data_IF_004529084727
#
_entry.id   IF_004529084727
#
_cell.length_a   1.000
_cell.length_b   1.000
_cell.length_c   1.000
_cell.angle_alpha   90.00
_cell.angle_beta   90.00
_cell.angle_gamma   90.00
#
_symmetry.space_group_name_H-M   'P 1'
#
loop_
_entity.id
_entity.type
_entity.pdbx_description
1 polymer ?
#
# COMPACT_ATOMS: atom_id res chain seq x y z
N UNK A 1 2.43 41.89 -27.94
CA UNK A 1 2.43 40.56 -27.81
C UNK A 1 0.80 40.69 -29.02
N UNK A 2 1.16 39.12 -29.30
CA UNK A 2 0.19 39.11 -30.83
C UNK A 2 -0.33 37.91 -30.48
N UNK A 3 -1.33 37.41 -30.54
CA UNK A 3 -2.13 36.38 -31.07
C UNK A 3 -2.36 35.74 -32.22
N UNK A 4 -1.75 34.92 -32.80
CA UNK A 4 -1.51 34.35 -34.22
C UNK A 4 -2.81 33.67 -34.70
N UNK A 5 -3.24 32.81 -33.80
CA UNK A 5 -4.75 32.13 -34.33
C UNK A 5 -6.05 32.49 -34.22
N UNK A 6 -6.43 32.77 -35.46
CA UNK A 6 -7.58 33.96 -35.87
C UNK A 6 -9.14 33.26 -35.99
N UNK A 7 -9.13 32.16 -35.34
CA UNK A 7 -10.40 31.58 -34.90
C UNK A 7 -10.67 31.53 -33.67
N UNK A 8 -11.71 31.27 -32.84
CA UNK A 8 -12.25 31.25 -31.73
C UNK A 8 -12.05 30.11 -31.50
N UNK A 9 -11.99 29.43 -30.50
CA UNK A 9 -12.06 28.19 -29.94
C UNK A 9 -12.46 27.68 -28.77
N UNK A 10 -13.06 29.25 -28.18
CA UNK A 10 -13.24 29.08 -26.95
C UNK A 10 -12.27 29.13 -25.61
N UNK A 11 -12.42 29.63 -24.14
CA UNK A 11 -12.03 30.05 -22.99
C UNK A 11 -10.68 28.60 -22.98
N UNK A 12 -11.15 27.61 -22.70
CA UNK A 12 -10.39 26.72 -22.39
C UNK A 12 -9.51 26.05 -23.35
N UNK A 13 -9.72 26.34 -24.82
CA UNK A 13 -8.62 26.01 -26.18
C UNK A 13 -7.45 27.07 -25.64
N UNK A 14 -6.12 26.52 -26.13
CA UNK A 14 -5.19 26.78 -26.59
C UNK A 14 -4.72 27.67 -28.16
N UNK A 15 -4.39 28.78 -27.59
CA UNK A 15 -3.67 29.34 -28.72
C UNK A 15 -2.14 30.03 -29.01
N UNK A 16 -1.94 30.53 -30.33
CA UNK A 16 -0.54 30.73 -30.58
C UNK A 16 -0.55 32.32 -30.22
N UNK A 17 0.79 32.36 -29.66
CA UNK A 17 1.22 33.80 -29.54
C UNK A 17 2.62 33.72 -29.81
N UNK A 18 3.11 35.25 -30.04
CA UNK A 18 4.00 35.84 -30.42
C UNK A 18 4.57 37.16 -29.39
N UNK A 19 5.71 37.09 -28.81
CA UNK A 19 6.30 38.56 -28.48
C UNK A 19 7.12 39.19 -29.52
N UNK A 20 6.83 40.47 -28.61
CA UNK A 20 7.67 41.77 -29.47
C UNK A 20 9.07 41.39 -29.85
N UNK A 21 9.97 40.25 -29.31
CA UNK A 21 11.12 40.18 -29.35
C UNK A 21 10.94 38.27 -30.17
N UNK A 22 9.72 38.38 -30.99
CA UNK A 22 9.89 37.44 -32.01
C UNK A 22 9.54 35.92 -31.43
N UNK A 23 9.54 35.53 -30.48
CA UNK A 23 9.40 34.04 -29.64
C UNK A 23 7.93 33.45 -29.68
N UNK A 24 7.83 32.61 -30.61
CA UNK A 24 6.19 31.96 -30.42
C UNK A 24 6.11 30.83 -29.43
N UNK A 25 4.97 30.79 -29.01
CA UNK A 25 3.92 29.77 -28.02
C UNK A 25 2.55 29.35 -27.94
N UNK A 26 2.74 28.42 -27.72
CA UNK A 26 0.58 27.72 -27.08
C UNK A 26 0.45 27.94 -25.95
N UNK A 27 -1.01 28.45 -25.60
CA UNK A 27 -0.99 28.32 -24.37
C UNK A 27 -2.57 28.57 -24.55
N UNK A 28 -3.42 28.34 -23.00
CA UNK A 28 -4.89 27.98 -23.08
C UNK A 28 -4.96 29.74 -22.41
N UNK A 29 -5.66 30.01 -22.80
CA UNK A 29 -6.49 31.30 -22.79
C UNK A 29 -6.65 31.64 -21.40
N UNK A 30 -7.28 30.94 -20.44
CA UNK A 30 -7.90 31.25 -19.11
C UNK A 30 -6.42 30.95 -18.27
N UNK A 31 -5.38 30.53 -18.63
CA UNK A 31 -3.72 30.68 -17.97
C UNK A 31 -3.03 31.98 -19.02
N UNK A 32 -3.97 32.92 -19.63
CA UNK A 32 -3.02 33.82 -19.88
C UNK A 32 -3.21 35.35 -19.02
N UNK A 33 -4.08 34.98 -18.50
CA UNK A 33 -4.40 35.89 -16.95
C UNK A 33 -3.58 35.98 -16.19
N UNK A 34 -3.10 34.51 -15.75
CA UNK A 34 -2.36 34.84 -14.55
C UNK A 34 -1.07 34.70 -14.76
N UNK A 35 -0.25 34.18 -15.91
CA UNK A 35 0.73 34.33 -16.63
C UNK A 35 0.66 34.71 -17.81
N UNK A 36 0.49 36.31 -18.21
CA UNK A 36 0.63 37.05 -19.44
C UNK A 36 1.86 37.08 -20.16
N UNK A 37 3.03 36.42 -19.76
CA UNK A 37 4.83 36.53 -20.12
C UNK A 37 4.68 35.18 -21.21
N UNK A 38 5.37 36.06 -22.39
CA UNK A 38 6.21 34.78 -22.88
C UNK A 38 7.40 33.82 -22.25
N UNK A 39 7.27 32.66 -22.27
CA UNK A 39 8.06 31.78 -21.39
C UNK A 39 9.46 32.32 -21.48
N UNK A 40 10.15 32.08 -22.93
CA UNK A 40 11.10 32.07 -23.38
C UNK A 40 11.94 33.16 -22.78
N UNK A 41 10.84 34.87 -23.00
CA UNK A 41 11.89 36.07 -22.72
C UNK A 41 11.66 36.18 -21.04
N UNK A 42 10.80 35.55 -20.20
CA UNK A 42 10.89 35.08 -19.16
C UNK A 42 11.94 34.32 -18.19
N UNK A 43 12.51 33.12 -19.20
CA UNK A 43 13.75 32.25 -18.87
C UNK A 43 14.97 32.77 -19.09
N UNK A 44 14.50 33.79 -20.36
CA UNK A 44 16.38 34.69 -20.48
C UNK A 44 16.25 35.45 -19.43
N UNK A 45 15.29 36.26 -19.65
CA UNK A 45 14.99 37.36 -18.10
C UNK A 45 16.08 36.55 -16.78
N UNK A 46 15.61 35.74 -16.32
CA UNK A 46 15.74 34.83 -15.50
C UNK A 46 16.98 34.19 -15.32
N UNK A 47 17.63 33.67 -16.23
CA UNK A 47 18.98 33.60 -17.03
C UNK A 47 19.81 34.86 -16.73
N UNK A 48 19.68 35.72 -16.96
CA UNK A 48 20.84 37.07 -17.11
C UNK A 48 20.65 37.38 -15.79
N UNK A 49 19.36 36.91 -15.36
CA UNK A 49 19.58 37.70 -13.08
C UNK A 49 20.52 36.91 -12.56
N UNK A 50 20.11 35.24 -13.29
CA UNK A 50 21.16 34.48 -12.60
C UNK A 50 23.20 34.10 -12.97
N UNK A 51 23.62 35.43 -14.18
CA UNK A 51 24.74 35.45 -14.46
C UNK A 51 25.10 37.11 -14.14
N UNK A 52 24.22 37.68 -13.09
CA UNK A 52 24.88 39.39 -12.45
C UNK A 52 26.05 38.88 -11.23
N UNK A 53 27.10 39.86 -11.70
CA UNK A 53 28.17 39.49 -10.31
C UNK A 53 27.46 39.94 -9.00
N UNK A 54 26.54 40.90 -9.08
CA UNK A 54 26.05 41.05 -7.78
C UNK A 54 25.54 40.28 -6.93
N UNK A 55 25.47 39.11 -7.52
CA UNK A 55 24.92 37.87 -6.66
C UNK A 55 25.33 37.30 -5.07
N UNK A 56 26.32 37.80 -5.08
CA UNK A 56 26.95 37.25 -4.02
C UNK A 56 26.58 38.86 -2.79
N UNK A 57 26.56 40.23 -3.27
CA UNK A 57 26.29 41.02 -2.95
C UNK A 57 25.10 40.92 -2.11
N UNK A 58 23.76 41.04 -3.00
CA UNK A 58 22.75 40.06 -2.76
C UNK A 58 22.97 39.23 -1.36
N UNK A 59 23.18 38.39 -1.60
CA UNK A 59 23.60 37.27 -0.57
C UNK A 59 24.21 37.76 0.69
N UNK A 60 24.90 38.43 0.27
CA UNK A 60 25.38 39.45 2.20
C UNK A 60 24.71 40.36 2.39
N UNK A 61 24.02 41.15 1.98
CA UNK A 61 22.74 42.46 2.19
C UNK A 61 21.87 41.40 2.96
N UNK A 62 21.01 40.28 2.19
CA UNK A 62 20.00 39.25 2.72
C UNK A 62 20.53 38.60 3.87
N UNK A 63 21.37 38.33 4.17
CA UNK A 63 22.00 37.72 5.23
C UNK A 63 21.58 38.49 6.55
N UNK A 64 22.57 40.06 6.10
CA UNK A 64 22.48 40.96 7.01
C UNK A 64 21.22 41.59 7.81
N UNK A 65 20.61 41.67 6.79
CA UNK A 65 18.55 41.77 7.40
C UNK A 65 18.52 40.93 7.82
N UNK A 66 18.68 39.34 8.24
CA UNK A 66 18.46 38.65 8.91
C UNK A 66 19.13 38.64 10.00
N UNK A 67 20.16 39.26 10.44
CA UNK A 67 21.36 39.74 11.37
C UNK A 67 22.05 38.44 11.57
N UNK A 68 22.13 38.21 10.16
CA UNK A 68 23.58 36.83 10.05
C UNK A 68 24.47 37.13 9.36
N UNK A 69 25.29 36.60 8.87
CA UNK A 69 26.46 36.76 7.49
C UNK A 69 26.66 35.65 6.36
N UNK A 70 26.70 35.88 5.50
CA UNK A 70 27.54 34.78 4.37
C UNK A 70 28.73 34.32 4.26
N UNK A 71 29.31 33.08 4.71
CA UNK A 71 30.69 33.23 4.68
C UNK A 71 31.00 32.54 3.19
N UNK A 72 30.28 32.37 2.14
CA UNK A 72 31.23 32.17 1.25
C UNK A 72 31.40 33.67 0.53
N UNK A 73 32.53 33.48 -0.28
CA UNK A 73 33.03 34.43 -0.86
C UNK A 73 33.15 34.47 -2.73
N UNK A 74 32.49 33.50 -3.22
CA UNK A 74 32.08 33.21 -4.65
C UNK A 74 30.98 33.31 -5.13
N UNK A 75 30.29 33.47 -6.15
CA UNK A 75 29.26 33.34 -6.55
C UNK A 75 28.61 32.28 -7.45
N UNK A 76 28.56 31.29 -7.83
CA UNK A 76 28.41 30.13 -8.45
C UNK A 76 27.07 30.07 -9.17
N UNK A 77 26.18 31.11 -9.00
CA UNK A 77 24.65 30.99 -9.41
C UNK A 77 23.26 30.55 -8.34
N UNK A 78 22.15 30.97 -8.83
CA UNK A 78 21.15 30.89 -7.96
C UNK A 78 20.85 28.82 -7.19
N UNK A 79 21.45 28.38 -8.14
CA UNK A 79 21.02 26.79 -7.69
C UNK A 79 22.51 26.55 -6.67
N UNK A 80 23.21 27.28 -6.78
CA UNK A 80 25.04 27.47 -5.70
C UNK A 80 24.57 27.20 -4.61
N UNK A 81 25.09 26.41 -3.75
CA UNK A 81 25.45 26.46 -2.01
C UNK A 81 25.98 27.13 -1.29
N UNK A 82 25.81 28.04 -0.64
CA UNK A 82 26.57 29.31 0.08
C UNK A 82 25.99 28.58 1.23
N UNK A 83 27.72 28.82 2.42
CA UNK A 83 27.85 28.65 3.15
C UNK A 83 27.38 30.09 4.27
N UNK A 84 26.63 30.17 5.33
CA UNK A 84 25.85 30.99 5.96
C UNK A 84 25.84 30.74 7.56
N UNK A 85 26.17 31.87 8.62
CA UNK A 85 25.91 31.89 9.97
C UNK A 85 24.96 32.91 10.28
N UNK A 86 23.96 32.45 11.21
CA UNK A 86 22.81 33.59 11.68
C UNK A 86 23.31 33.63 13.35
N UNK A 87 22.58 34.84 13.76
CA UNK A 87 22.70 35.89 14.97
C UNK A 87 23.16 34.49 15.96
N UNK A 88 22.18 33.55 15.62
CA UNK A 88 22.65 32.40 17.63
C UNK A 88 23.91 31.67 17.36
N UNK A 89 24.33 32.09 15.92
CA UNK A 89 26.03 31.37 15.76
C UNK A 89 25.71 29.81 14.98
N UNK A 90 24.36 29.35 14.65
CA UNK A 90 24.25 28.44 13.44
C UNK A 90 24.72 28.44 12.12
N UNK A 91 25.56 27.57 12.11
CA UNK A 91 26.04 27.59 10.33
C UNK A 91 25.35 26.36 9.53
N UNK A 92 24.87 26.73 7.89
CA UNK A 92 24.18 26.02 7.11
C UNK A 92 24.57 26.61 6.04
N UNK A 93 24.49 25.43 4.72
CA UNK A 93 24.69 25.49 3.30
C UNK A 93 23.40 25.32 3.24
N UNK A 94 22.91 26.84 2.37
CA UNK A 94 21.38 26.78 1.25
C UNK A 94 21.98 27.28 -0.33
N UNK A 95 20.67 27.19 -0.67
CA UNK A 95 21.00 27.51 -2.04
C UNK A 95 20.53 29.19 -2.18
N UNK A 96 21.00 30.22 -2.88
CA UNK A 96 20.87 31.47 -3.07
C UNK A 96 19.40 31.38 -3.67
N UNK A 97 18.99 31.31 -4.31
CA UNK A 97 17.40 31.03 -4.47
C UNK A 97 16.70 30.98 -3.05
N UNK A 98 16.74 29.82 -2.34
CA UNK A 98 15.89 29.72 -0.92
C UNK A 98 15.93 30.93 -0.15
N UNK A 99 17.09 31.44 -0.27
CA UNK A 99 17.34 32.36 0.97
C UNK A 99 16.97 33.83 0.21
N UNK A 100 17.11 34.26 -0.88
CA UNK A 100 17.11 35.52 -1.83
C UNK A 100 15.14 35.17 -1.72
N UNK A 101 14.57 34.24 -1.89
CA UNK A 101 13.42 34.67 -2.98
C UNK A 101 12.32 33.79 -2.00
N UNK A 102 12.37 32.60 -1.32
CA UNK A 102 12.02 32.25 -0.26
C UNK A 102 11.61 32.15 0.95
N UNK A 103 12.38 33.04 1.18
CA UNK A 103 12.46 33.14 2.81
C UNK A 103 12.87 32.18 3.66
N UNK A 104 13.60 31.42 3.02
CA UNK A 104 14.57 30.58 4.11
C UNK A 104 15.35 30.94 4.60
N UNK A 105 15.98 30.91 5.74
CA UNK A 105 17.29 31.54 6.33
C UNK A 105 17.41 30.55 7.22
N UNK A 106 17.74 30.86 8.57
CA UNK A 106 18.26 29.66 9.41
C UNK A 106 17.01 28.48 9.87
N UNK A 107 16.86 27.52 9.55
CA UNK A 107 16.00 26.11 9.87
C UNK A 107 16.37 25.80 11.69
N UNK A 108 17.22 25.92 11.67
CA UNK A 108 17.41 25.62 13.20
C UNK A 108 16.48 27.08 14.31
N UNK A 109 16.91 28.17 13.88
CA UNK A 109 16.19 29.01 14.93
C UNK A 109 14.31 29.14 14.27
N UNK A 110 14.40 28.95 13.11
CA UNK A 110 12.75 28.59 12.29
C UNK A 110 11.76 27.56 13.46
N UNK A 111 12.74 26.11 13.58
CA UNK A 111 12.20 25.38 14.44
C UNK A 111 12.80 25.60 15.55
N UNK A 112 13.02 26.29 16.36
CA UNK A 112 13.04 26.99 17.52
C UNK A 112 11.77 27.54 18.26
N UNK A 113 11.71 28.80 17.41
CA UNK A 113 10.53 29.63 17.39
C UNK A 113 9.08 28.45 17.16
N UNK A 114 9.13 27.83 16.38
CA UNK A 114 8.09 26.95 15.97
C UNK A 114 7.74 26.00 17.40
N UNK A 115 9.00 25.48 18.09
CA UNK A 115 8.88 24.64 18.98
C UNK A 115 8.11 25.39 20.42
N UNK A 116 8.88 26.69 20.63
CA UNK A 116 8.07 27.89 21.24
C UNK A 116 6.46 27.92 21.58
N UNK A 117 6.39 28.42 20.26
CA UNK A 117 5.04 28.55 19.72
C UNK A 117 4.23 27.45 19.98
N UNK A 118 4.31 26.18 19.70
CA UNK A 118 3.19 24.98 20.27
C UNK A 118 3.50 24.61 21.25
N UNK A 119 4.65 25.19 22.26
CA UNK A 119 4.80 25.05 23.78
C UNK A 119 3.40 25.41 23.94
N UNK A 120 2.51 24.76 25.29
CA UNK A 120 1.60 25.03 25.80
C UNK A 120 1.78 24.87 26.91
N UNK A 121 1.64 26.14 27.35
CA UNK A 121 1.59 26.75 28.68
C UNK A 121 1.25 26.29 30.06
N UNK A 122 0.16 25.47 29.74
CA UNK A 122 -0.21 24.27 30.84
C UNK A 122 -0.26 23.16 30.19
N UNK A 123 1.00 23.05 29.16
CA UNK A 123 1.73 21.89 28.87
C UNK A 123 1.78 20.04 29.92
N UNK A 124 2.66 21.18 31.12
CA UNK A 124 3.01 19.78 31.84
C UNK A 124 1.67 19.35 32.84
N UNK A 125 0.70 20.30 33.25
CA UNK A 125 -0.21 20.22 34.27
C UNK A 125 -1.33 19.44 33.43
N UNK A 126 -1.34 19.47 32.38
CA UNK A 126 -2.24 18.69 31.38
C UNK A 126 -1.66 17.57 31.47
N UNK A 127 0.30 17.06 31.35
CA UNK A 127 0.39 15.82 31.45
C UNK A 127 0.54 15.39 32.67
N UNK A 128 0.57 16.12 33.76
CA UNK A 128 0.15 15.36 35.38
C UNK A 128 -0.94 15.19 35.86
N UNK A 129 -1.89 15.70 34.74
CA UNK A 129 -3.80 15.51 35.50
C UNK A 129 -3.87 14.23 34.59
N UNK A 130 -3.40 14.22 32.97
CA UNK A 130 -3.84 12.51 32.90
C UNK A 130 -3.20 11.46 33.04
N UNK A 131 -2.10 11.91 33.98
CA UNK A 131 -0.90 10.67 34.54
C UNK A 131 -1.86 10.51 35.76
N UNK A 132 -2.42 11.68 36.44
CA UNK A 132 -3.55 10.90 37.56
C UNK A 132 -4.97 10.32 37.19
N UNK A 133 -5.46 10.53 36.31
CA UNK A 133 -6.50 10.46 35.85
C UNK A 133 -6.30 8.77 35.30
N UNK A 134 -4.92 8.28 35.35
CA UNK A 134 -5.31 7.29 34.83
C UNK A 134 -4.31 6.05 35.88
N UNK A 135 -4.38 6.65 37.25
CA UNK A 135 -4.22 6.44 38.51
C UNK A 135 -2.40 5.98 38.47
N UNK A 136 -2.12 6.96 37.70
CA UNK A 136 -0.19 7.38 38.06
C UNK A 136 0.33 8.37 38.08
N UNK A 137 1.05 8.84 37.73
CA UNK A 137 3.11 9.72 38.25
C UNK A 137 2.77 10.29 37.29
N UNK A 138 3.61 11.04 36.80
CA UNK A 138 4.68 12.15 35.87
C UNK A 138 5.19 12.55 36.90
N UNK A 139 6.98 11.93 36.50
CA UNK A 139 7.85 11.97 37.77
C UNK A 139 8.90 13.02 36.86
N UNK A 140 8.11 13.74 35.56
CA UNK A 140 9.25 14.86 35.40
C UNK A 140 8.41 16.08 35.77
N UNK A 141 9.33 17.25 36.36
CA UNK A 141 9.29 18.31 36.16
C UNK A 141 9.03 19.65 35.48
N UNK A 142 9.91 19.21 34.60
CA UNK A 142 10.43 19.90 33.61
C UNK A 142 9.48 20.23 32.01
N UNK A 143 8.64 20.85 31.45
CA UNK A 143 7.88 20.88 30.20
C UNK A 143 8.61 20.97 28.62
N UNK A 144 8.96 20.26 27.84
CA UNK A 144 9.79 20.96 26.54
C UNK A 144 8.80 20.83 25.67
N UNK A 145 7.85 20.13 25.54
CA UNK A 145 6.94 20.03 24.66
C UNK A 145 6.23 18.94 24.36
N UNK A 146 5.02 18.24 23.50
CA UNK A 146 4.17 17.32 23.34
C UNK A 146 5.17 16.10 22.75
N UNK A 147 5.95 16.45 22.07
CA UNK A 147 7.00 15.66 21.15
C UNK A 147 8.40 15.77 22.13
N UNK A 148 8.49 16.16 23.45
CA UNK A 148 9.89 15.16 24.22
C UNK A 148 9.10 14.25 24.96
N UNK A 149 10.18 13.76 25.36
CA UNK A 149 9.92 12.50 26.14
C UNK A 149 9.75 12.56 27.99
N UNK A 150 8.88 12.19 28.31
CA UNK A 150 8.96 12.32 29.86
C UNK A 150 8.61 11.04 30.95
N UNK A 151 8.92 10.94 31.91
CA UNK A 151 9.20 9.98 32.71
C UNK A 151 7.39 9.82 33.74
N UNK A 152 7.08 8.31 33.80
CA UNK A 152 6.08 8.41 34.39
C UNK A 152 5.84 6.84 34.85
N UNK A 153 4.77 6.59 35.77
CA UNK A 153 5.24 5.88 36.94
C UNK A 153 3.54 5.16 36.90
N UNK A 154 3.13 4.17 37.00
CA UNK A 154 1.99 3.58 37.16
C UNK A 154 1.22 3.32 38.66
N UNK A 155 0.25 2.85 38.34
CA UNK A 155 -0.25 2.41 40.28
C UNK A 155 0.47 0.73 40.33
N UNK A 156 0.65 -0.08 39.57
CA UNK A 156 1.61 -1.11 39.82
C UNK A 156 3.22 -1.20 39.87
N UNK A 157 3.44 0.37 40.25
CA UNK A 157 4.64 0.59 40.31
C UNK A 157 5.70 0.90 39.27
N UNK A 158 5.32 0.42 37.68
CA UNK A 158 6.04 0.63 36.60
C UNK A 158 6.51 2.23 36.60
N UNK A 159 7.73 1.89 35.50
CA UNK A 159 8.25 3.82 35.50
C UNK A 159 8.90 3.49 33.94
N UNK A 160 8.44 4.02 32.93
CA UNK A 160 8.67 4.10 31.66
C UNK A 160 8.73 5.41 31.19
N UNK A 161 9.64 5.80 30.15
CA UNK A 161 9.60 7.26 29.24
C UNK A 161 8.83 6.74 28.42
N UNK A 162 7.95 8.07 27.74
CA UNK A 162 6.98 8.38 26.96
C UNK A 162 6.72 9.66 26.38
N UNK A 163 6.45 9.99 25.05
CA UNK A 163 6.06 11.65 24.51
C UNK A 163 4.88 11.58 24.72
N UNK A 164 4.41 13.34 25.47
CA UNK A 164 3.54 13.64 26.03
C UNK A 164 2.06 13.55 24.89
N UNK A 165 2.50 13.67 23.61
CA UNK A 165 1.32 13.14 22.55
C UNK A 165 1.19 11.71 22.60
N UNK A 166 1.65 10.78 23.11
CA UNK A 166 1.33 9.29 23.31
C UNK A 166 0.17 9.20 24.66
N UNK A 167 0.51 9.74 25.64
CA UNK A 167 -0.42 10.00 26.88
C UNK A 167 -1.68 10.78 26.59
N UNK A 168 -2.00 11.92 25.67
CA UNK A 168 -2.34 12.96 25.78
C UNK A 168 -3.36 11.72 24.59
N UNK A 169 -3.56 10.65 24.12
CA UNK A 169 -4.10 9.81 22.57
C UNK A 169 -4.59 8.99 23.99
N UNK A 170 -4.08 8.38 25.12
CA UNK A 170 -4.68 7.30 26.02
C UNK A 170 -3.66 6.00 26.37
N UNK A 171 -2.49 6.44 25.51
CA UNK A 171 -1.39 5.44 25.63
C UNK A 171 -1.16 5.63 27.09
N UNK A 172 -0.93 4.64 28.16
CA UNK A 172 -0.77 4.51 29.38
C UNK A 172 0.47 4.10 29.76
N UNK A 173 0.58 2.77 30.12
CA UNK A 173 1.41 1.92 30.74
C UNK A 173 1.91 0.83 30.15
N UNK A 174 2.90 0.23 29.25
CA UNK A 174 3.37 -0.53 28.38
C UNK A 174 3.50 -1.61 28.87
N UNK A 175 3.39 -2.07 30.28
CA UNK A 175 4.01 -3.50 30.54
C UNK A 175 2.53 -3.57 31.24
N UNK A 176 1.22 -3.00 31.74
CA UNK A 176 0.23 -3.17 32.35
C UNK A 176 -0.57 -3.66 31.19
N UNK A 177 -0.23 -3.11 29.96
CA UNK A 177 -1.26 -3.08 28.65
C UNK A 177 -1.07 -4.17 28.41
N UNK A 178 0.64 -4.74 28.45
CA UNK A 178 1.24 -6.27 27.61
C UNK A 178 0.53 -7.34 28.72
N UNK A 179 0.35 -6.78 30.17
CA UNK A 179 -0.09 -7.55 31.41
C UNK A 179 -1.75 -8.48 30.67
N UNK A 180 -2.18 -7.01 30.34
CA UNK A 180 -3.50 -7.12 30.04
C UNK A 180 -3.55 -7.95 28.70
N UNK A 181 -2.98 -7.70 27.84
CA UNK A 181 -3.10 -8.09 26.58
C UNK A 181 -2.53 -10.13 26.80
N UNK A 182 -1.61 -10.49 27.30
CA UNK A 182 -1.71 -11.43 27.71
C UNK A 182 -2.84 -12.25 28.44
N UNK A 183 -3.54 -12.10 29.35
CA UNK A 183 -4.51 -12.13 30.28
C UNK A 183 -5.83 -12.16 29.06
N UNK A 184 -6.02 -11.23 28.14
CA UNK A 184 -7.03 -11.22 26.68
C UNK A 184 -6.60 -12.04 25.93
N UNK A 185 -5.18 -13.03 25.98
CA UNK A 185 -4.87 -14.34 24.87
C UNK A 185 -5.68 -15.50 25.68
N UNK A 186 -5.68 -15.85 27.03
CA UNK A 186 -6.58 -16.65 28.16
C UNK A 186 -8.15 -16.59 27.99
N UNK A 187 -8.25 -16.36 26.59
CA UNK A 187 -9.99 -16.77 26.74
C UNK A 187 -10.42 -18.15 27.67
N UNK A 188 -10.91 -18.04 28.54
CA UNK A 188 -11.00 -18.98 30.12
C UNK A 188 -12.08 -19.92 29.19
N UNK A 189 -13.01 -20.21 28.09
CA UNK A 189 -13.69 -20.50 26.81
C UNK A 189 -13.11 -21.23 25.89
N UNK A 190 -11.77 -21.11 25.67
CA UNK A 190 -10.77 -21.03 24.72
C UNK A 190 -10.66 -22.62 23.77
N UNK A 191 -10.43 -23.57 25.43
CA UNK A 191 -10.46 -25.22 24.90
C UNK A 191 -11.99 -25.43 24.65
N UNK A 192 -13.29 -25.17 25.46
CA UNK A 192 -14.39 -25.30 25.16
C UNK A 192 -15.11 -24.98 23.30
N UNK A 193 -14.57 -24.05 22.81
CA UNK A 193 -14.64 -23.64 21.53
C UNK A 193 -13.89 -24.03 20.62
N UNK A 194 -12.40 -24.50 20.89
CA UNK A 194 -12.06 -25.78 20.01
C UNK A 194 -12.13 -27.16 20.11
N UNK A 195 -12.97 -27.74 20.98
CA UNK A 195 -13.59 -28.87 21.07
C UNK A 195 -14.91 -28.39 20.59
N UNK A 196 -16.10 -27.80 20.49
CA UNK A 196 -16.98 -27.93 19.82
C UNK A 196 -16.63 -27.67 18.51
N UNK A 197 -15.54 -26.68 17.60
CA UNK A 197 -15.37 -26.54 16.21
C UNK A 197 -14.72 -27.85 15.87
N UNK A 198 -14.23 -28.88 16.74
CA UNK A 198 -13.61 -29.93 16.45
C UNK A 198 -15.14 -31.16 16.48
N UNK A 199 -15.85 -31.03 17.15
CA UNK A 199 -17.05 -31.92 17.25
C UNK A 199 -18.17 -31.16 16.02
N UNK A 200 -18.21 -30.14 15.71
CA UNK A 200 -18.93 -30.32 14.28
C UNK A 200 -18.37 -30.39 13.16
N UNK A 201 -16.59 -30.51 13.16
CA UNK A 201 -16.19 -31.30 12.03
C UNK A 201 -16.27 -33.18 11.97
N UNK A 202 -16.73 -33.35 13.23
CA UNK A 202 -17.09 -34.40 13.28
C UNK A 202 -15.46 -35.21 13.70
N UNK A 203 -14.61 -34.37 14.85
CA UNK A 203 -13.72 -35.06 15.40
C UNK A 203 -13.40 -34.88 16.77
N UNK A 204 -12.37 -34.88 17.11
CA UNK A 204 -11.94 -34.65 18.62
C UNK A 204 -10.45 -33.97 19.00
N UNK A 205 -10.77 -32.63 19.95
CA UNK A 205 -9.31 -32.10 20.27
C UNK A 205 -9.07 -33.24 21.56
N UNK A 206 -7.80 -33.67 21.03
CA UNK A 206 -6.43 -34.32 21.95
C UNK A 206 -6.59 -33.73 23.12
N UNK A 207 -6.50 -32.25 23.19
CA UNK A 207 -5.51 -31.45 24.16
C UNK A 207 -6.48 -31.27 25.21
N UNK A 208 -6.22 -30.78 26.75
CA UNK A 208 -6.40 -30.70 27.41
C UNK A 208 -6.63 -29.79 28.46
N UNK A 209 -5.12 -28.90 27.94
CA UNK A 209 -5.04 -27.20 27.91
C UNK A 209 -4.72 -26.29 27.09
N UNK A 210 -5.59 -25.16 27.07
CA UNK A 210 -5.31 -23.83 26.31
C UNK A 210 -4.23 -22.86 26.65
N UNK A 211 -3.13 -22.79 25.84
CA UNK A 211 -1.92 -22.33 25.42
C UNK A 211 -2.13 -20.97 25.18
N UNK A 212 -4.23 -20.54 24.46
CA UNK A 212 -4.14 -19.60 24.04
C UNK A 212 -4.30 -19.29 22.18
N UNK A 213 -4.86 -18.16 21.85
CA UNK A 213 -5.08 -18.91 20.35
C UNK A 213 -4.16 -18.90 19.41
N UNK A 214 -2.49 -18.41 19.54
CA UNK A 214 -1.54 -19.00 18.84
C UNK A 214 -1.18 -20.48 19.11
N UNK A 215 -1.36 -20.94 20.13
CA UNK A 215 -1.20 -22.30 20.93
C UNK A 215 -1.56 -23.30 19.60
N UNK A 216 -0.26 -24.46 19.72
CA UNK A 216 -0.83 -25.95 18.86
C UNK A 216 -1.55 -26.56 19.89
N UNK A 217 -2.16 -27.11 19.01
CA UNK A 217 -3.39 -28.40 19.41
C UNK A 217 -3.66 -29.76 18.63
N UNK A 218 -3.45 -30.80 19.56
CA UNK A 218 -3.96 -32.38 18.37
C UNK A 218 -5.03 -32.32 18.07
N UNK A 219 -5.41 -32.59 17.54
CA UNK A 219 -6.44 -33.20 16.90
C UNK A 219 -6.75 -34.60 16.21
N UNK A 220 -8.00 -35.00 16.06
CA UNK A 220 -8.15 -36.51 15.15
C UNK A 220 -9.83 -36.57 14.65
N UNK A 221 -9.55 -36.38 13.15
CA UNK A 221 -10.97 -36.56 12.78
C UNK A 221 -11.64 -37.85 12.73
N UNK A 222 -12.93 -37.97 12.13
CA UNK A 222 -13.55 -39.17 11.90
C UNK A 222 -12.60 -40.45 11.63
N UNK A 223 -12.07 -40.08 10.70
CA UNK A 223 -11.21 -40.94 9.83
C UNK A 223 -9.93 -41.31 10.65
N UNK A 224 -10.34 -41.52 11.86
CA UNK A 224 -8.81 -41.65 12.78
C UNK A 224 -7.26 -40.66 12.55
N UNK A 225 -7.30 -39.42 11.25
CA UNK A 225 -6.16 -39.08 11.23
C UNK A 225 -5.86 -38.29 12.23
N UNK A 226 -4.61 -38.06 13.09
CA UNK A 226 -4.44 -37.02 14.05
C UNK A 226 -3.18 -36.19 13.50
N UNK A 227 -3.37 -34.61 13.80
CA UNK A 227 -2.49 -33.95 13.70
C UNK A 227 -2.73 -32.40 14.38
N UNK A 228 -1.18 -31.57 14.33
CA UNK A 228 -1.69 -30.52 15.36
C UNK A 228 -1.82 -29.64 14.38
N UNK A 229 -2.76 -28.48 14.41
CA UNK A 229 -2.98 -26.89 14.20
C UNK A 229 -2.82 -26.11 15.20
N UNK A 230 -2.74 -25.01 14.75
CA UNK A 230 -3.22 -23.15 15.69
C UNK A 230 -4.27 -23.62 15.64
N UNK A 231 -4.79 -23.04 17.34
CA UNK A 231 -6.54 -23.06 17.47
C UNK A 231 -7.03 -21.68 17.33
N UNK A 232 -6.49 -20.87 16.20
CA UNK A 232 -7.04 -19.80 15.57
C UNK A 232 -7.10 -20.46 13.95
N UNK A 233 -6.62 -21.46 13.29
CA UNK A 233 -6.37 -21.96 12.13
C UNK A 233 -7.67 -22.70 11.82
N UNK A 234 -7.24 -23.48 13.12
CA UNK A 234 -8.98 -24.41 13.62
C UNK A 234 -10.37 -23.64 14.12
N UNK A 235 -10.59 -22.43 14.35
CA UNK A 235 -11.71 -21.75 14.75
C UNK A 235 -11.95 -20.80 12.88
N UNK A 236 -10.81 -21.02 12.09
CA UNK A 236 -10.93 -20.42 11.00
C UNK A 236 -11.76 -21.52 9.81
N UNK A 237 -11.66 -22.70 10.43
CA UNK A 237 -12.48 -23.53 9.28
C UNK A 237 -11.49 -24.85 8.80
N UNK A 238 -9.99 -24.48 8.93
CA UNK A 238 -8.86 -25.49 8.37
C UNK A 238 -9.37 -26.73 9.34
N UNK A 239 -9.16 -27.84 8.68
CA UNK A 239 -9.23 -29.26 9.54
C UNK A 239 -8.50 -30.16 9.06
N UNK A 240 -8.50 -31.26 8.31
CA UNK A 240 -7.97 -32.41 8.40
C UNK A 240 -7.11 -32.06 6.73
N UNK A 241 -6.14 -31.97 6.59
CA UNK A 241 -5.39 -31.95 5.30
C UNK A 241 -5.33 -33.13 4.44
N UNK A 242 -5.47 -34.75 5.27
CA UNK A 242 -5.40 -35.87 4.87
C UNK A 242 -6.59 -36.12 4.10
N UNK A 243 -8.07 -35.97 5.29
CA UNK A 243 -9.48 -35.61 4.28
C UNK A 243 -9.68 -34.76 3.27
N UNK A 244 -8.59 -33.53 3.12
CA UNK A 244 -9.14 -32.45 2.21
C UNK A 244 -8.23 -33.25 1.06
N UNK A 245 -7.70 -33.52 1.11
CA UNK A 245 -6.15 -34.64 -0.07
C UNK A 245 -7.41 -35.37 -0.86
N UNK A 246 -7.73 -36.67 0.00
CA UNK A 246 -8.39 -37.07 -0.47
C UNK A 246 -9.84 -37.39 -1.00
N UNK A 247 -10.89 -36.45 -0.36
CA UNK A 247 -11.85 -35.97 -1.11
C UNK A 247 -11.09 -34.85 -2.67
N UNK A 248 -10.13 -34.42 -2.63
CA UNK A 248 -9.70 -33.94 -3.61
C UNK A 248 -9.43 -34.83 -4.89
N UNK A 249 -8.64 -36.25 -4.40
CA UNK A 249 -8.32 -37.03 -5.47
C UNK A 249 -9.80 -37.70 -5.90
N UNK A 250 -10.66 -38.14 -5.33
CA UNK A 250 -11.82 -38.20 -5.81
C UNK A 250 -12.82 -37.49 -6.44
N UNK A 251 -12.65 -36.61 -6.58
CA UNK A 251 -12.80 -35.63 -7.37
C UNK A 251 -12.70 -35.22 -8.34
N UNK A 252 -11.25 -35.47 -8.65
CA UNK A 252 -10.94 -35.91 -9.82
C UNK A 252 -10.81 -36.82 -10.53
N UNK A 253 -11.28 -38.26 -9.51
CA UNK A 253 -11.67 -39.60 -10.62
C UNK A 253 -12.83 -39.59 -10.92
N UNK A 254 -14.12 -38.54 -10.75
CA UNK A 254 -15.23 -38.15 -10.96
C UNK A 254 -15.51 -37.49 -12.10
N UNK A 255 -14.23 -36.60 -12.31
CA UNK A 255 -14.47 -35.72 -13.35
C UNK A 255 -13.64 -36.95 -14.34
N UNK A 256 -12.92 -37.38 -14.33
CA UNK A 256 -12.61 -38.29 -15.41
C UNK A 256 -13.69 -39.12 -15.92
N UNK A 257 -13.88 -39.98 -15.10
CA UNK A 257 -15.06 -40.66 -15.54
C UNK A 257 -16.36 -39.86 -16.22
N UNK A 258 -17.01 -38.91 -15.69
CA UNK A 258 -17.57 -38.26 -16.74
C UNK A 258 -17.34 -37.68 -17.70
N UNK A 259 -15.69 -37.54 -18.04
CA UNK A 259 -15.53 -37.28 -19.25
C UNK A 259 -15.54 -38.65 -20.18
N UNK A 260 -15.48 -39.47 -19.90
CA UNK A 260 -15.01 -40.87 -20.40
C UNK A 260 -16.93 -41.39 -21.04
N UNK A 261 -17.47 -40.98 -20.09
CA UNK A 261 -19.13 -41.25 -20.62
C UNK A 261 -19.57 -40.15 -21.48
N UNK A 262 -19.33 -39.15 -21.69
CA UNK A 262 -19.42 -38.00 -22.73
C UNK A 262 -18.64 -38.62 -23.90
N UNK A 263 -17.99 -39.56 -24.15
CA UNK A 263 -16.81 -39.45 -24.80
C UNK A 263 -15.44 -38.33 -25.00
N UNK A 264 -15.22 -37.79 -23.99
CA UNK A 264 -13.94 -36.97 -23.81
C UNK A 264 -13.30 -37.32 -22.47
N UNK A 265 -12.26 -36.29 -22.70
CA UNK A 265 -11.03 -36.57 -21.38
C UNK A 265 -10.80 -35.73 -21.03
N UNK A 266 -10.66 -35.62 -19.30
CA UNK A 266 -10.00 -34.80 -18.43
C UNK A 266 -8.56 -34.59 -18.07
N UNK A 267 -8.15 -33.69 -19.18
CA UNK A 267 -6.84 -33.43 -18.92
C UNK A 267 -5.94 -33.32 -17.99
N UNK A 268 -6.80 -32.82 -16.86
CA UNK A 268 -6.05 -32.31 -15.63
C UNK A 268 -6.03 -32.92 -14.84
N UNK A 269 -4.39 -32.98 -14.28
CA UNK A 269 -3.88 -33.31 -13.24
C UNK A 269 -4.22 -33.08 -11.67
N UNK A 270 -4.81 -31.98 -11.58
CA UNK A 270 -4.88 -31.88 -10.26
C UNK A 270 -6.35 -31.16 -10.09
N UNK A 271 -7.22 -31.62 -8.98
CA UNK A 271 -8.81 -30.98 -8.94
C UNK A 271 -8.20 -29.92 -7.23
N UNK A 272 -8.63 -29.00 -7.57
CA UNK A 272 -8.74 -28.21 -6.22
C UNK A 272 -9.77 -28.11 -5.40
N UNK A 273 -11.05 -27.44 -6.46
CA UNK A 273 -12.43 -27.43 -5.04
C UNK A 273 -13.54 -27.42 -6.59
N UNK A 274 -14.70 -27.63 -6.34
CA UNK A 274 -15.55 -27.73 -7.21
C UNK A 274 -15.89 -26.57 -7.82
N UNK A 275 -15.36 -25.06 -7.76
CA UNK A 275 -15.60 -24.36 -8.43
C UNK A 275 -14.26 -23.41 -9.81
N UNK A 276 -13.20 -24.85 -9.40
CA UNK A 276 -11.73 -24.82 -9.93
C UNK A 276 -12.10 -24.78 -11.43
N UNK A 277 -11.76 -24.28 -12.41
CA UNK A 277 -11.37 -24.85 -13.54
C UNK A 277 -10.60 -25.98 -14.36
N UNK A 278 -11.12 -26.95 -14.42
CA UNK A 278 -10.56 -28.43 -15.13
C UNK A 278 -10.24 -27.95 -16.78
N UNK A 279 -9.39 -29.14 -17.14
CA UNK A 279 -8.72 -28.73 -18.90
C UNK A 279 -9.88 -30.06 -19.27
N UNK A 280 -10.44 -29.84 -20.36
CA UNK A 280 -11.46 -31.27 -20.98
C UNK A 280 -11.39 -31.18 -22.73
N UNK A 281 -11.39 -32.05 -22.89
CA UNK A 281 -11.36 -32.65 -24.30
C UNK A 281 -12.40 -33.46 -25.07
N UNK A 282 -12.80 -33.09 -25.64
CA UNK A 282 -14.24 -33.28 -26.67
C UNK A 282 -13.62 -34.90 -26.89
N UNK A 283 -15.02 -36.01 -27.73
CA UNK A 283 -14.86 -36.38 -29.10
C UNK A 283 -14.52 -35.81 -30.22
N UNK A 284 -15.02 -34.94 -30.49
CA UNK A 284 -14.04 -33.99 -31.40
C UNK A 284 -12.65 -33.80 -31.64
N UNK A 285 -12.17 -33.57 -30.22
CA UNK A 285 -10.71 -32.99 -30.03
C UNK A 285 -11.03 -31.76 -29.70
N UNK A 286 -11.76 -30.98 -29.56
CA UNK A 286 -11.36 -29.48 -28.92
C UNK A 286 -11.26 -29.44 -27.34
N UNK A 287 -10.68 -28.75 -26.42
CA UNK A 287 -10.14 -28.44 -25.64
C UNK A 287 -10.39 -27.29 -24.86
N UNK A 288 -11.15 -27.75 -23.85
CA UNK A 288 -11.74 -25.99 -23.03
C UNK A 288 -11.54 -25.75 -21.78
N UNK A 289 -11.42 -25.35 -21.05
CA UNK A 289 -11.23 -25.00 -19.62
C UNK A 289 -12.94 -24.75 -18.84
N UNK A 290 -13.33 -26.02 -17.84
CA UNK A 290 -14.40 -25.06 -17.40
C UNK A 290 -14.60 -25.82 -15.77
N UNK A 291 -15.17 -25.54 -15.19
CA UNK A 291 -15.48 -25.93 -13.74
C UNK A 291 -16.33 -27.57 -13.75
N UNK A 292 -16.27 -28.67 -12.60
CA UNK A 292 -17.13 -29.76 -12.64
C UNK A 292 -18.42 -29.40 -12.23
N UNK A 293 -19.29 -28.31 -11.47
CA UNK A 293 -20.39 -27.81 -11.89
C UNK A 293 -20.83 -27.41 -13.09
N UNK A 294 -20.14 -26.92 -13.85
CA UNK A 294 -20.76 -26.55 -15.24
C UNK A 294 -20.93 -27.77 -16.01
N UNK A 295 -20.20 -28.59 -16.00
CA UNK A 295 -20.41 -30.05 -16.66
C UNK A 295 -21.38 -30.88 -15.97
N UNK A 296 -21.77 -30.74 -14.63
CA UNK A 296 -22.73 -31.63 -14.08
C UNK A 296 -24.16 -31.02 -14.20
N UNK A 297 -24.06 -29.04 -14.19
CA UNK A 297 -25.19 -28.96 -15.25
C UNK A 297 -25.72 -29.21 -16.53
N UNK A 298 -25.35 -29.98 -17.06
CA UNK A 298 -25.41 -30.53 -18.51
C UNK A 298 -24.61 -30.24 -19.85
N UNK A 299 -23.84 -28.69 -19.34
CA UNK A 299 -23.02 -28.29 -20.52
C UNK A 299 -21.72 -28.98 -20.70
N UNK A 300 -21.36 -29.33 -21.76
CA UNK A 300 -20.05 -30.06 -22.71
C UNK A 300 -19.15 -28.91 -23.16
N UNK A 301 -19.06 -28.96 -24.54
CA UNK A 301 -18.07 -28.41 -25.79
C UNK A 301 -19.03 -27.38 -26.27
N UNK A 302 -18.36 -26.00 -25.66
CA UNK A 302 -18.80 -24.84 -25.97
C UNK A 302 -19.05 -24.65 -27.94
N UNK A 303 -17.56 -25.51 -28.21
CA UNK A 303 -17.73 -25.52 -29.89
C UNK A 303 -18.79 -26.20 -30.36
N UNK A 304 -19.02 -27.55 -29.58
CA UNK A 304 -20.08 -28.46 -30.36
C UNK A 304 -21.11 -28.35 -30.16
N UNK A 305 -21.40 -27.26 -28.96
CA UNK A 305 -23.23 -26.89 -28.68
C UNK A 305 -23.31 -25.92 -29.89
N UNK A 306 -22.23 -24.85 -30.34
CA UNK A 306 -22.86 -24.32 -31.22
C UNK A 306 -22.43 -24.62 -32.80
N UNK A 307 -21.80 -25.50 -32.96
CA UNK A 307 -22.74 -26.19 -33.90
C UNK A 307 -23.23 -26.84 -34.54
N UNK A 308 -24.09 -27.15 -32.81
CA UNK A 308 -25.33 -27.68 -33.19
C UNK A 308 -26.55 -26.74 -33.64
N UNK A 309 -25.91 -25.58 -33.32
CA UNK A 309 -27.11 -24.90 -33.40
C UNK A 309 -26.95 -23.94 -34.41
N UNK A 310 -26.17 -24.37 -35.80
CA UNK A 310 -25.90 -23.61 -37.04
C UNK A 310 -26.87 -24.96 -37.78
N UNK A 311 -27.92 -24.27 -38.50
CA UNK A 311 -29.57 -24.87 -38.95
C UNK A 311 -28.94 -25.19 -40.31
N UNK A 312 -27.98 -23.91 -41.16
CA UNK A 312 -27.68 -23.69 -42.48
C UNK A 312 -26.39 -24.84 -42.98
N UNK A 313 -26.50 -26.05 -43.65
CA UNK A 313 -25.41 -26.41 -44.25
C UNK A 313 -24.69 -26.48 -44.99
N UNK A 314 -24.68 -25.20 -45.52
CA UNK A 314 -23.56 -24.01 -46.13
C UNK A 314 -23.25 -23.24 -45.72
N UNK A 315 -23.25 -22.81 -44.26
CA UNK A 315 -22.63 -21.63 -43.37
C UNK A 315 -21.49 -21.98 -43.38
N UNK A 316 -20.49 -20.46 -43.90
CA UNK A 316 -19.27 -20.49 -43.50
C UNK A 316 -18.56 -21.08 -42.36
N UNK A 317 -19.45 -20.61 -41.02
CA UNK A 317 -19.06 -20.63 -39.56
C UNK A 317 -18.72 -22.45 -39.51
N UNK A 318 -19.77 -23.21 -39.93
CA UNK A 318 -19.49 -24.06 -40.16
C UNK A 318 -18.73 -24.82 -40.44
N UNK A 319 -17.94 -24.47 -42.14
CA UNK A 319 -16.62 -25.09 -42.21
C UNK A 319 -15.46 -24.79 -41.48
N UNK A 320 -15.39 -23.33 -40.96
CA UNK A 320 -13.93 -23.28 -39.48
C UNK A 320 -14.05 -24.41 -38.62
N UNK A 321 -15.16 -25.00 -38.01
CA UNK A 321 -15.09 -25.93 -37.41
C UNK A 321 -15.08 -27.39 -37.68
N UNK A 322 -15.51 -27.50 -39.17
CA UNK A 322 -15.09 -28.64 -39.24
C UNK A 322 -13.43 -29.52 -39.43
N UNK A 323 -12.82 -28.55 -40.03
CA UNK A 323 -11.17 -28.80 -40.28
C UNK A 323 -10.72 -28.06 -38.84
N UNK A 324 -10.41 -29.20 -37.61
CA UNK A 324 -9.91 -28.91 -36.47
C UNK A 324 -8.32 -27.91 -36.59
N UNK A 325 -8.71 -26.56 -36.26
CA UNK A 325 -7.39 -25.75 -36.30
C UNK A 325 -7.91 -25.47 -34.50
N UNK A 326 -6.61 -26.09 -33.87
CA UNK A 326 -6.38 -25.97 -32.54
C UNK A 326 -5.90 -24.66 -32.19
N UNK A 327 -6.95 -23.46 -31.73
CA UNK A 327 -7.10 -22.92 -31.20
C UNK A 327 -6.64 -23.00 -29.22
N UNK A 328 -5.28 -23.04 -29.28
CA UNK A 328 -4.28 -23.05 -27.83
C UNK A 328 -4.73 -21.57 -27.74
N UNK A 329 -5.82 -21.50 -27.29
CA UNK A 329 -6.09 -19.74 -26.48
C UNK A 329 -4.62 -19.88 -25.21
N UNK A 330 -3.82 -18.93 -25.67
CA UNK A 330 -2.98 -18.31 -24.93
C UNK A 330 -2.60 -19.13 -23.57
N UNK A 331 -1.44 -19.66 -23.12
CA UNK A 331 -0.34 -20.07 -21.83
C UNK A 331 0.18 -19.08 -22.26
N UNK A 332 0.63 -17.94 -20.95
CA UNK A 332 1.67 -17.42 -20.73
C UNK A 332 2.83 -18.77 -20.79
N UNK A 333 4.43 -18.14 -21.70
CA UNK A 333 5.20 -19.05 -21.13
C UNK A 333 5.57 -18.97 -19.62
N UNK A 334 5.93 -20.20 -19.16
CA UNK A 334 6.64 -20.35 -17.49
C UNK A 334 7.96 -20.81 -18.74
N UNK A 335 9.15 -19.82 -18.64
CA UNK A 335 10.60 -20.21 -18.92
C UNK A 335 11.01 -21.29 -17.91
N UNK A 336 11.17 -22.20 -18.13
CA UNK A 336 12.31 -23.28 -17.40
C UNK A 336 13.76 -23.11 -18.02
N UNK A 337 14.48 -22.19 -17.36
CA UNK A 337 16.00 -22.35 -17.38
C UNK A 337 16.31 -23.89 -16.58
N UNK A 338 17.37 -24.14 -17.70
CA UNK A 338 18.19 -25.17 -17.15
C UNK A 338 19.66 -24.23 -16.57
N UNK A 339 19.48 -24.98 -15.30
CA UNK A 339 20.91 -24.43 -14.27
C UNK A 339 21.46 -26.19 -13.94
N UNK A 340 22.44 -26.24 -14.91
CA UNK A 340 23.52 -27.29 -14.33
C UNK A 340 23.68 -26.63 -12.96
#
# INVERSE_FOLDING_TARGET
>A
MVCLDHRWRGYGASYAFRCSQGHTWRRRLGNMQSNPGCPVCVRQRIRAQRQRSDGLERLRKTACAHGGKCLSSIYVGMAGRYAFRCAQGHEWNAAAGDVLYKGQWCRLCADQRKRERYRLADGLERLQTLAKAQGGQCLTSTYTGMAAKYLFRCIEGHEWRSIGKRISRGVWCPQCELASRRGRGQLSDGLRRLQEAASLKGGICLSSDYTGTAGKYRFRCRVGHEWEAFGSAIRRGTWCQQCAHEERRLGLEMARQVAVERGGECLSQAYVNRKSKLQWRCHRGHCWQTSMNSIQAGHWCPTCAYQAQIKSRTSKARKRYRNGVETVGNLPSVRLEEAL
#
